data_IF_861040508587
#
_entry.id   IF_861040508587
#
_cell.length_a   1.000
_cell.length_b   1.000
_cell.length_c   1.000
_cell.angle_alpha   90.00
_cell.angle_beta   90.00
_cell.angle_gamma   90.00
#
_symmetry.space_group_name_H-M   'P 1'
#
loop_
_entity.id
_entity.type
_entity.pdbx_description
1 polymer ?
#
# COMPACT_ATOMS: atom_id res chain seq x y z
N UNK A 1 36.30 0.65 59.29
CA UNK A 1 36.78 1.20 57.93
C UNK A 1 38.67 2.06 58.10
N UNK A 2 39.27 1.32 57.49
CA UNK A 2 40.57 2.03 57.65
C UNK A 2 40.83 2.90 56.39
N UNK A 3 41.86 4.09 56.01
CA UNK A 3 41.92 4.83 55.08
C UNK A 3 42.39 4.59 54.39
N UNK A 4 42.80 3.23 53.38
CA UNK A 4 42.60 2.91 52.54
C UNK A 4 41.35 2.13 51.49
N UNK A 5 40.83 1.71 52.17
CA UNK A 5 39.39 1.26 52.16
C UNK A 5 38.63 1.99 51.34
N UNK A 6 38.65 3.11 52.41
CA UNK A 6 37.90 4.56 51.76
C UNK A 6 38.21 5.27 50.55
N UNK A 7 39.22 5.03 50.51
CA UNK A 7 40.01 5.54 48.96
C UNK A 7 39.71 4.87 47.59
N UNK A 8 39.60 3.47 48.19
CA UNK A 8 39.55 2.14 46.87
C UNK A 8 37.76 2.44 46.39
N UNK A 9 36.95 2.54 47.66
CA UNK A 9 35.65 2.55 47.72
C UNK A 9 35.19 4.09 46.71
N UNK A 10 35.62 4.89 46.89
CA UNK A 10 35.84 6.25 46.04
C UNK A 10 36.08 6.16 44.94
N UNK A 11 37.09 5.61 44.32
CA UNK A 11 37.21 5.00 42.69
C UNK A 11 36.52 4.34 42.25
N UNK A 12 36.01 3.30 42.93
CA UNK A 12 34.80 2.24 42.32
C UNK A 12 33.98 2.97 42.34
N UNK A 13 33.54 4.24 42.77
CA UNK A 13 32.10 4.66 42.68
C UNK A 13 32.43 5.84 41.53
N UNK A 14 33.52 6.02 41.53
CA UNK A 14 33.90 7.44 40.69
C UNK A 14 33.28 6.37 39.34
N UNK A 15 34.62 5.46 39.16
CA UNK A 15 34.07 4.41 37.88
C UNK A 15 33.30 4.36 37.15
N UNK A 16 32.46 3.79 38.10
CA UNK A 16 30.95 3.26 37.60
C UNK A 16 30.17 4.47 37.27
N UNK A 17 30.09 5.56 37.63
CA UNK A 17 29.27 7.09 37.67
C UNK A 17 29.81 7.16 36.06
N UNK A 18 31.32 7.17 35.94
CA UNK A 18 31.98 7.52 34.50
C UNK A 18 31.40 6.28 32.84
N UNK A 19 31.57 5.32 33.58
CA UNK A 19 31.47 3.80 32.68
C UNK A 19 29.99 3.67 32.47
N UNK A 20 28.97 4.17 33.46
CA UNK A 20 27.23 3.95 33.20
C UNK A 20 27.13 4.49 31.85
N UNK A 21 26.90 6.21 31.92
CA UNK A 21 26.61 6.69 31.28
C UNK A 21 27.40 6.87 29.87
N UNK A 22 28.64 6.00 29.60
CA UNK A 22 29.52 5.91 28.27
C UNK A 22 28.82 4.63 27.36
N UNK A 23 28.83 3.44 28.94
CA UNK A 23 27.77 2.47 28.05
C UNK A 23 26.44 2.30 27.90
N UNK A 24 25.70 3.41 28.39
CA UNK A 24 24.44 3.74 27.93
C UNK A 24 24.30 4.93 26.56
N UNK A 25 25.41 5.71 26.35
CA UNK A 25 25.84 6.39 24.87
C UNK A 25 25.85 4.92 23.55
N UNK A 26 27.51 4.65 24.36
CA UNK A 26 27.70 3.04 23.29
C UNK A 26 26.91 1.88 22.80
N UNK A 27 25.41 1.98 23.56
CA UNK A 27 24.04 0.82 22.88
C UNK A 27 23.68 1.22 22.13
N UNK A 28 23.62 2.81 22.26
CA UNK A 28 22.54 3.52 21.11
C UNK A 28 22.38 2.95 20.09
N UNK A 29 21.42 2.04 19.63
CA UNK A 29 21.42 1.79 18.15
C UNK A 29 21.83 2.78 16.96
N UNK A 30 22.85 3.26 16.35
CA UNK A 30 23.21 3.04 14.99
C UNK A 30 22.32 2.34 14.57
N UNK A 31 20.95 2.39 14.36
CA UNK A 31 19.91 1.69 13.72
C UNK A 31 19.75 2.57 12.52
N UNK A 32 20.44 2.83 11.41
CA UNK A 32 19.76 3.17 10.11
C UNK A 32 18.54 2.59 9.54
N UNK A 33 17.43 2.75 10.54
CA UNK A 33 16.32 2.56 9.90
C UNK A 33 16.22 1.82 8.90
N UNK A 34 16.02 0.51 8.34
CA UNK A 34 15.48 -0.15 6.78
C UNK A 34 14.14 -0.13 6.42
N UNK A 35 13.47 1.02 7.14
CA UNK A 35 11.59 1.07 7.22
C UNK A 35 11.20 1.55 5.91
N UNK A 36 12.26 1.91 4.87
CA UNK A 36 11.55 2.35 3.68
C UNK A 36 11.77 0.85 2.72
N UNK A 37 10.96 -0.02 3.59
CA UNK A 37 10.89 -0.88 2.53
C UNK A 37 9.58 -0.58 1.94
N UNK A 38 9.72 -0.35 -0.07
CA UNK A 38 9.12 -0.36 -0.76
C UNK A 38 7.99 -0.94 -0.59
N UNK A 39 6.69 -0.64 -0.59
CA UNK A 39 5.63 -1.94 -0.46
C UNK A 39 6.33 -3.07 -1.72
N UNK A 40 5.97 -4.12 -1.44
CA UNK A 40 6.62 -5.58 -2.57
C UNK A 40 4.91 -5.08 -3.18
N UNK A 41 4.88 -4.49 -4.12
CA UNK A 41 3.48 -4.74 -4.42
C UNK A 41 3.58 -5.93 -5.87
N UNK A 42 2.49 -6.40 -6.22
CA UNK A 42 2.42 -7.81 -7.33
C UNK A 42 2.47 -6.93 -8.06
N UNK A 43 3.61 -7.94 -9.60
CA UNK A 43 4.02 -7.40 -10.27
C UNK A 43 2.80 -6.76 -11.33
N UNK A 44 2.87 -5.99 -11.79
CA UNK A 44 1.27 -5.15 -12.39
C UNK A 44 1.41 -5.38 -13.81
N UNK A 45 0.18 -6.06 -14.46
CA UNK A 45 0.53 -6.30 -15.84
C UNK A 45 0.62 -4.66 -16.63
N UNK A 46 1.14 -5.19 -17.64
CA UNK A 46 1.64 -3.94 -18.87
C UNK A 46 0.11 -3.43 -19.33
N UNK A 47 0.27 -2.52 -19.23
CA UNK A 47 -0.55 -1.18 -20.13
C UNK A 47 -0.65 -1.49 -21.09
N UNK A 48 -2.19 -2.36 -21.66
CA UNK A 48 -2.59 -2.27 -23.09
C UNK A 48 -2.66 -1.04 -24.11
N UNK A 49 -2.29 -0.94 -24.92
CA UNK A 49 -2.37 0.08 -25.93
C UNK A 49 -3.38 1.10 -26.48
N UNK A 50 -4.46 0.30 -26.41
CA UNK A 50 -5.93 1.38 -27.03
C UNK A 50 -6.23 1.38 -25.85
N UNK A 51 -6.23 2.78 -25.74
CA UNK A 51 -7.42 3.58 -24.79
C UNK A 51 -8.86 3.17 -25.38
N UNK A 52 -9.80 2.47 -24.55
CA UNK A 52 -11.54 2.85 -25.45
C UNK A 52 -12.39 3.90 -24.55
N UNK A 53 -11.98 4.29 -23.10
CA UNK A 53 -12.66 5.37 -22.12
C UNK A 53 -11.70 5.69 -21.21
N UNK A 54 -12.05 6.94 -20.78
CA UNK A 54 -11.36 7.32 -19.48
C UNK A 54 -12.83 7.69 -18.88
N UNK A 55 -12.08 7.99 -17.05
CA UNK A 55 -13.87 8.39 -16.48
C UNK A 55 -12.82 8.74 -15.73
N UNK A 56 -12.52 10.29 -15.39
CA UNK A 56 -12.36 10.94 -14.62
C UNK A 56 -12.70 11.36 -13.28
N UNK A 57 -12.33 10.82 -12.21
CA UNK A 57 -13.33 11.74 -10.94
C UNK A 57 -12.10 12.12 -9.98
N UNK A 58 -12.62 13.06 -8.89
CA UNK A 58 -11.74 13.67 -8.09
C UNK A 58 -10.54 12.80 -7.06
N UNK A 59 -11.26 11.88 -7.20
CA UNK A 59 -10.30 10.59 -5.95
C UNK A 59 -9.46 9.66 -7.00
N UNK A 60 -9.63 9.41 -8.32
CA UNK A 60 -9.82 8.24 -9.22
C UNK A 60 -9.65 8.50 -10.20
N UNK A 61 -9.05 7.70 -11.84
CA UNK A 61 -9.01 7.85 -12.91
C UNK A 61 -9.74 6.58 -13.05
N UNK A 62 -10.79 6.09 -14.23
CA UNK A 62 -10.88 4.45 -14.64
C UNK A 62 -10.70 4.97 -16.61
N UNK A 63 -9.72 3.87 -16.60
CA UNK A 63 -9.26 3.67 -18.09
C UNK A 63 -9.82 2.27 -18.37
N UNK A 64 -10.36 2.43 -19.45
CA UNK A 64 -10.57 0.87 -20.04
C UNK A 64 -9.80 1.00 -21.22
N UNK A 65 -8.80 -0.32 -21.38
CA UNK A 65 -8.11 -0.47 -22.51
C UNK A 65 -8.01 -1.49 -23.08
N UNK A 66 -7.83 -1.97 -24.44
CA UNK A 66 -8.06 -2.99 -25.06
C UNK A 66 -6.69 -3.68 -25.91
N UNK A 67 -6.56 -4.62 -26.15
CA UNK A 67 -5.21 -5.11 -27.19
C UNK A 67 -5.40 -4.50 -28.40
N UNK A 68 -4.67 -4.32 -29.28
CA UNK A 68 -4.76 -4.55 -30.87
C UNK A 68 -5.39 -5.04 -31.41
N UNK A 69 -5.50 -6.28 -30.72
CA UNK A 69 -6.57 -7.60 -31.63
C UNK A 69 -7.81 -7.21 -31.42
N UNK A 70 -7.96 -6.62 -30.21
CA UNK A 70 -9.41 -6.37 -29.78
C UNK A 70 -10.22 -7.28 -28.50
N UNK A 71 -9.49 -8.38 -28.89
CA UNK A 71 -10.22 -10.04 -28.19
C UNK A 71 -9.16 -9.30 -26.35
N UNK A 72 -8.98 -8.75 -26.07
CA UNK A 72 -8.54 -8.61 -24.53
C UNK A 72 -9.05 -7.09 -23.97
N UNK A 73 -9.26 -6.74 -23.06
CA UNK A 73 -9.49 -5.75 -22.31
C UNK A 73 -9.04 -5.50 -20.92
N UNK A 74 -8.70 -4.37 -20.58
CA UNK A 74 -8.11 -4.11 -19.09
C UNK A 74 -8.69 -2.88 -18.68
N UNK A 75 -8.96 -3.52 -17.10
CA UNK A 75 -9.31 -2.09 -16.92
C UNK A 75 -8.03 -1.30 -15.91
N UNK A 76 -7.91 0.25 -16.30
CA UNK A 76 -6.63 0.38 -15.18
C UNK A 76 -7.03 1.76 -14.50
N UNK A 77 -6.93 1.35 -13.48
CA UNK A 77 -7.45 2.52 -12.00
C UNK A 77 -6.45 3.03 -11.20
N UNK A 78 -5.98 4.45 -11.59
CA UNK A 78 -5.36 5.14 -10.92
C UNK A 78 -5.92 6.13 -9.54
N UNK A 79 -5.55 5.55 -8.36
CA UNK A 79 -6.01 6.19 -7.29
C UNK A 79 -5.27 6.88 -6.98
N UNK A 80 -5.87 8.55 -6.95
CA UNK A 80 -4.65 9.93 -6.60
C UNK A 80 -5.07 10.28 -5.21
N UNK A 81 -5.71 9.55 -4.50
CA UNK A 81 -5.81 9.59 -2.92
C UNK A 81 -5.97 8.43 -2.56
N UNK A 82 -5.88 8.01 -1.12
CA UNK A 82 -6.39 6.86 -0.43
C UNK A 82 -7.52 7.18 0.17
N UNK A 83 -8.58 6.01 0.16
CA UNK A 83 -9.71 5.91 0.60
C UNK A 83 -9.85 5.34 1.91
N UNK A 84 -10.89 6.57 2.97
CA UNK A 84 -10.87 6.04 4.48
C UNK A 84 -11.12 4.97 4.58
N UNK A 85 -11.17 4.26 3.51
CA UNK A 85 -10.98 2.78 3.80
C UNK A 85 -9.94 1.89 3.48
N UNK A 86 -9.19 1.03 4.40
CA UNK A 86 -7.66 0.82 4.09
C UNK A 86 -7.85 -0.42 3.45
N UNK A 87 -8.78 -1.11 2.82
CA UNK A 87 -9.04 -2.27 1.96
C UNK A 87 -10.25 -2.03 1.15
N UNK A 88 -10.38 -1.06 -0.07
CA UNK A 88 -11.49 -1.22 -0.98
C UNK A 88 -11.53 -2.25 -2.32
N UNK A 89 -12.52 -3.26 -2.60
CA UNK A 89 -12.38 -4.27 -3.04
C UNK A 89 -12.88 -3.54 -4.32
N UNK A 90 -12.71 -3.67 -5.67
CA UNK A 90 -12.64 -3.65 -6.93
C UNK A 90 -13.75 -4.75 -7.59
N UNK A 91 -14.88 -4.57 -7.83
CA UNK A 91 -15.67 -5.79 -8.08
C UNK A 91 -15.89 -5.20 -9.39
N UNK A 92 -16.26 -6.03 -10.69
CA UNK A 92 -16.90 -5.87 -12.00
C UNK A 92 -18.33 -6.75 -11.43
N UNK A 93 -19.49 -6.25 -12.30
CA UNK A 93 -20.48 -6.46 -12.25
C UNK A 93 -20.93 -6.97 -13.90
N UNK A 94 -21.44 -8.10 -14.12
CA UNK A 94 -21.22 -8.25 -15.68
C UNK A 94 -22.98 -9.34 -15.30
N UNK A 95 -23.94 -9.08 -16.08
CA UNK A 95 -24.88 -10.24 -16.28
C UNK A 95 -25.70 -10.54 -14.74
N UNK A 96 -25.59 -10.31 -13.78
CA UNK A 96 -26.02 -10.80 -13.27
C UNK A 96 -25.05 -11.01 -11.88
N UNK A 97 -23.96 -11.69 -12.70
CA UNK A 97 -22.61 -11.75 -11.46
C UNK A 97 -21.96 -10.69 -11.12
N UNK A 98 -21.35 -10.98 -9.71
CA UNK A 98 -20.26 -9.98 -9.17
C UNK A 98 -19.28 -10.28 -9.04
N UNK A 99 -17.93 -10.32 -9.36
CA UNK A 99 -16.75 -10.98 -9.36
C UNK A 99 -16.15 -9.53 -8.78
N UNK A 100 -15.06 -10.45 -7.59
CA UNK A 100 -14.04 -9.34 -7.15
C UNK A 100 -12.85 -9.43 -8.16
N UNK A 101 -12.46 -8.60 -8.16
CA UNK A 101 -11.19 -8.36 -9.61
C UNK A 101 -9.86 -8.31 -8.81
N UNK A 102 -9.56 -7.10 -7.84
CA UNK A 102 -8.70 -7.34 -6.97
C UNK A 102 -8.57 -5.97 -5.41
N UNK A 103 -7.87 -5.12 -5.06
CA UNK A 103 -7.55 -4.85 -3.75
C UNK A 103 -7.05 -3.19 -4.47
N UNK A 104 -7.64 -2.31 -3.76
CA UNK A 104 -7.02 -0.23 -3.88
C UNK A 104 -6.75 -0.28 -2.25
N UNK A 105 -5.57 -0.66 -2.02
CA UNK A 105 -4.96 -0.26 -0.55
C UNK A 105 -4.30 0.93 -0.66
N UNK A 106 -3.72 0.96 -1.64
CA UNK A 106 -3.05 2.61 -1.42
C UNK A 106 -2.96 3.25 -2.91
N UNK A 107 -2.77 4.76 -3.04
CA UNK A 107 -2.55 5.45 -3.79
C UNK A 107 -1.06 4.92 -5.07
N UNK A 108 -1.91 4.96 -6.05
CA UNK A 108 -1.07 4.54 -7.48
C UNK A 108 -1.99 3.68 -8.60
N UNK A 109 -1.51 3.50 -9.32
CA UNK A 109 -2.24 2.26 -10.48
C UNK A 109 -2.07 0.88 -10.36
N UNK A 110 -3.44 0.90 -10.83
CA UNK A 110 -4.18 -1.04 -10.11
C UNK A 110 -4.22 -0.87 -11.78
N UNK A 111 -3.65 -2.12 -12.47
CA UNK A 111 -4.56 -3.25 -13.43
C UNK A 111 -5.25 -3.96 -13.41
N UNK A 112 -6.04 -4.60 -13.96
CA UNK A 112 -6.85 -5.82 -14.14
C UNK A 112 -7.25 -6.03 -15.37
N UNK A 113 -6.93 -7.61 -15.75
CA UNK A 113 -7.57 -8.14 -16.97
C UNK A 113 -9.41 -8.30 -16.83
N UNK A 114 -9.80 -7.87 -17.88
CA UNK A 114 -10.97 -8.27 -18.09
C UNK A 114 -11.78 -9.22 -18.72
N UNK A 115 -12.52 -9.99 -18.77
CA UNK A 115 -13.11 -11.56 -18.92
C UNK A 115 -13.52 -11.04 -20.86
N UNK A 116 -12.98 -11.90 -21.43
CA UNK A 116 -13.61 -11.44 -23.03
C UNK A 116 -15.02 -11.38 -23.06
N UNK A 117 -15.37 -10.16 -23.86
CA UNK A 117 -16.48 -10.32 -24.14
C UNK A 117 -17.58 -9.23 -22.84
N UNK A 118 -16.67 -8.63 -21.76
CA UNK A 118 -17.48 -7.77 -21.57
C UNK A 118 -17.17 -6.17 -22.18
N UNK A 119 -18.62 -6.16 -22.86
CA UNK A 119 -18.69 -4.71 -23.58
C UNK A 119 -18.86 -3.50 -22.88
N UNK A 120 -19.76 -3.87 -21.49
CA UNK A 120 -19.76 -2.16 -20.44
C UNK A 120 -19.92 -3.05 -19.55
N UNK A 121 -18.32 -2.92 -18.49
CA UNK A 121 -18.21 -3.34 -17.27
C UNK A 121 -18.91 -2.38 -16.32
N UNK A 122 -20.07 -2.57 -15.22
CA UNK A 122 -20.52 -1.59 -14.38
C UNK A 122 -19.32 -2.30 -13.17
N UNK A 123 -18.41 -1.11 -12.48
CA UNK A 123 -17.46 -1.24 -12.18
C UNK A 123 -18.03 -0.21 -10.55
N UNK A 124 -17.88 -1.42 -9.81
CA UNK A 124 -17.87 -1.04 -7.82
C UNK A 124 -17.13 -1.13 -7.37
N UNK A 125 -16.49 -0.37 -6.63
CA UNK A 125 -15.78 -0.09 -5.69
C UNK A 125 -16.55 -0.10 -4.19
N UNK A 126 -16.17 -1.05 -3.32
CA UNK A 126 -16.83 -1.59 -2.59
C UNK A 126 -15.58 -1.92 -0.87
N UNK A 127 -16.15 -1.39 0.13
CA UNK A 127 -15.82 -1.20 1.60
C UNK A 127 -16.28 -3.12 1.63
N UNK A 128 -15.18 -3.99 1.70
CA UNK A 128 -16.26 -5.43 1.90
C UNK A 128 -16.08 -5.43 3.66
N UNK A 129 -15.32 -4.58 4.17
CA UNK A 129 -15.79 -4.93 5.87
C UNK A 129 -17.33 -4.18 5.95
N UNK A 130 -17.64 -2.67 5.46
CA UNK A 130 -18.71 -2.47 6.43
C UNK A 130 -19.86 -2.72 4.94
N UNK A 131 -19.89 -3.52 3.90
CA UNK A 131 -20.45 -3.98 3.47
C UNK A 131 -20.66 -2.39 2.43
N UNK A 132 -20.18 -1.34 2.08
CA UNK A 132 -20.73 -0.32 1.33
C UNK A 132 -20.05 -0.09 0.31
N UNK A 133 -21.27 0.32 -0.64
CA UNK A 133 -20.16 0.60 -2.27
C UNK A 133 -19.84 1.93 -2.05
N UNK A 134 -18.45 2.17 -2.24
CA UNK A 134 -17.30 3.66 -2.13
C UNK A 134 -18.44 4.21 -3.11
N UNK A 135 -18.06 3.40 -4.53
CA UNK A 135 -18.46 4.05 -5.72
C UNK A 135 -19.11 2.95 -6.48
N UNK A 136 -20.01 3.67 -7.84
CA UNK A 136 -20.29 2.93 -8.62
C UNK A 136 -19.77 3.42 -10.20
N UNK A 137 -19.32 3.01 -11.17
CA UNK A 137 -18.73 3.76 -12.32
C UNK A 137 -19.07 2.39 -13.57
N UNK A 138 -19.82 3.41 -14.38
CA UNK A 138 -20.06 2.72 -15.70
C UNK A 138 -19.32 2.91 -16.75
N UNK A 139 -18.66 1.91 -17.61
CA UNK A 139 -17.84 2.23 -18.49
C UNK A 139 -18.26 1.59 -19.93
#
# INVERSE_FOLDING_TARGET
MTPPLRRAHRFIWLLLVVALPLGFLATRPTKQSPWLQEPVLPPQSTAMPVLLRTIDADSLVLNLRQSVRGTERQLEILLKQPFETPSAVVCIRQEGSRRAVGLLNAPGLYRFPLPTGTNRPLVEIVDDVHGRTVKTVQL
#
